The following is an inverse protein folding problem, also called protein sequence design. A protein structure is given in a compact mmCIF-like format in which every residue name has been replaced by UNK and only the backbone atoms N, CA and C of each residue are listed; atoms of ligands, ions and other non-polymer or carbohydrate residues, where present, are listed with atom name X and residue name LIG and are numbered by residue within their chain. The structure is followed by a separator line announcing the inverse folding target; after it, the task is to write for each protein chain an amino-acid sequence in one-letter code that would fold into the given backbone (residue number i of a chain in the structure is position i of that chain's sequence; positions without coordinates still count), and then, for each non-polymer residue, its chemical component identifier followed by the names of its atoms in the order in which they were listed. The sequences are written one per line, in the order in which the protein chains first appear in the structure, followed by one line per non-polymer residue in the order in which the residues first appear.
data_IF_389361213685
#
_entry.id   IF_389361213685
#
_cell.length_a   1.000
_cell.length_b   1.000
_cell.length_c   1.000
_cell.angle_alpha   90.00
_cell.angle_beta   90.00
_cell.angle_gamma   90.00
#
_symmetry.space_group_name_H-M   'P 1'
#
loop_
_entity.id
_entity.type
_entity.pdbx_description
1 polymer ?
#
# COMPACT_ATOMS: atom_id res chain seq x y z
N UNK A 1 63.44 -34.74 -73.33
CA UNK A 1 65.03 -34.28 -72.94
C UNK A 1 65.16 -33.09 -72.37
N UNK A 2 65.82 -33.14 -71.66
CA UNK A 2 66.39 -33.83 -70.11
C UNK A 2 66.28 -32.70 -69.33
N UNK A 3 65.86 -33.31 -67.75
CA UNK A 3 67.19 -33.10 -66.78
C UNK A 3 68.04 -32.10 -66.28
N UNK A 4 67.97 -32.13 -65.16
CA UNK A 4 68.51 -32.30 -63.81
C UNK A 4 68.32 -31.64 -62.80
N UNK A 5 67.98 -32.38 -61.60
CA UNK A 5 68.83 -31.94 -59.86
C UNK A 5 68.46 -30.60 -59.41
N UNK A 6 67.35 -30.96 -58.31
CA UNK A 6 67.80 -30.55 -56.59
C UNK A 6 68.98 -30.36 -56.41
N UNK A 7 69.71 -29.71 -55.52
CA UNK A 7 69.84 -30.16 -54.37
C UNK A 7 69.88 -29.01 -53.10
N UNK A 8 68.90 -29.39 -51.77
CA UNK A 8 69.17 -29.55 -50.33
C UNK A 8 69.40 -27.90 -50.02
N UNK A 9 68.41 -27.63 -48.69
CA UNK A 9 69.08 -26.36 -47.88
C UNK A 9 68.05 -25.56 -46.81
N UNK A 10 67.93 -26.45 -45.89
CA UNK A 10 67.93 -26.03 -44.31
C UNK A 10 66.82 -25.45 -43.73
N UNK A 11 65.98 -25.94 -42.92
CA UNK A 11 65.15 -26.51 -41.49
C UNK A 11 65.42 -24.70 -41.18
N UNK A 12 63.82 -24.09 -40.91
CA UNK A 12 63.82 -22.61 -40.24
C UNK A 12 62.73 -22.92 -39.40
N UNK A 13 62.21 -23.80 -38.16
CA UNK A 13 61.50 -23.88 -37.34
C UNK A 13 60.79 -22.38 -37.09
N UNK A 14 59.73 -22.18 -37.28
CA UNK A 14 59.68 -20.46 -37.13
C UNK A 14 57.97 -21.69 -36.06
N UNK A 15 58.07 -21.39 -34.83
CA UNK A 15 57.59 -21.27 -33.69
C UNK A 15 56.13 -20.42 -33.58
N UNK A 16 54.76 -21.06 -33.99
CA UNK A 16 53.71 -20.49 -34.03
C UNK A 16 53.23 -19.96 -32.49
N UNK A 17 53.56 -18.99 -32.19
CA UNK A 17 52.89 -18.22 -31.58
C UNK A 17 51.33 -18.18 -31.22
N UNK A 18 50.99 -19.16 -29.91
CA UNK A 18 49.43 -19.14 -30.25
C UNK A 18 49.11 -17.88 -29.34
N UNK A 19 48.38 -16.73 -30.04
CA UNK A 19 47.67 -15.48 -29.27
C UNK A 19 46.93 -16.30 -28.29
N UNK A 20 47.21 -16.35 -27.03
CA UNK A 20 46.12 -16.42 -26.32
C UNK A 20 45.11 -14.89 -25.96
N UNK A 21 44.35 -15.16 -26.79
CA UNK A 21 43.26 -14.42 -26.58
C UNK A 21 43.04 -14.39 -25.29
N UNK A 22 43.30 -12.91 -24.73
CA UNK A 22 43.04 -12.85 -23.38
C UNK A 22 41.58 -12.07 -23.58
N UNK A 23 40.56 -12.75 -23.52
CA UNK A 23 39.12 -12.50 -23.55
C UNK A 23 39.40 -12.30 -22.18
N UNK A 24 38.89 -11.37 -21.70
CA UNK A 24 38.13 -10.41 -20.59
C UNK A 24 37.03 -11.61 -19.76
N UNK A 25 36.49 -12.29 -18.75
CA UNK A 25 35.63 -13.57 -18.53
C UNK A 25 34.43 -12.88 -18.69
N UNK A 26 33.49 -13.03 -19.62
CA UNK A 26 32.26 -12.70 -19.65
C UNK A 26 31.63 -12.44 -18.44
N UNK A 27 30.98 -11.53 -18.36
CA UNK A 27 30.41 -11.33 -16.96
C UNK A 27 29.19 -12.14 -16.59
N UNK A 28 28.87 -12.65 -15.75
CA UNK A 28 28.11 -13.69 -15.32
C UNK A 28 26.45 -13.49 -15.99
N UNK A 29 25.60 -14.40 -16.44
CA UNK A 29 24.55 -14.04 -16.94
C UNK A 29 23.56 -13.58 -15.78
N UNK A 30 23.04 -12.43 -15.97
CA UNK A 30 22.31 -12.00 -14.83
C UNK A 30 21.43 -12.83 -14.17
N UNK A 31 21.23 -13.88 -14.13
CA UNK A 31 20.30 -14.58 -13.53
C UNK A 31 21.13 -15.10 -12.27
N UNK A 32 22.74 -15.46 -12.46
CA UNK A 32 23.51 -16.06 -11.88
C UNK A 32 24.22 -15.99 -11.04
N UNK A 33 24.23 -14.23 -10.72
CA UNK A 33 24.55 -13.04 -9.49
C UNK A 33 24.45 -13.20 -8.86
N UNK A 34 25.15 -13.48 -7.68
CA UNK A 34 24.96 -13.57 -5.83
C UNK A 34 24.67 -12.70 -5.61
N UNK A 35 23.85 -12.03 -4.98
CA UNK A 35 23.16 -10.83 -4.18
C UNK A 35 23.10 -11.20 -2.60
N UNK A 36 23.29 -10.26 -1.82
CA UNK A 36 22.61 -10.33 -0.21
C UNK A 36 21.72 -9.07 0.10
N UNK A 37 21.13 -9.11 1.32
CA UNK A 37 20.22 -8.14 1.46
C UNK A 37 18.96 -8.44 2.09
N UNK A 38 17.76 -7.62 2.04
CA UNK A 38 16.85 -7.85 3.02
C UNK A 38 15.40 -7.88 2.38
N UNK A 39 14.71 -8.45 2.52
CA UNK A 39 13.56 -8.42 2.23
C UNK A 39 12.54 -8.09 3.61
N UNK A 40 12.00 -6.70 3.31
CA UNK A 40 11.09 -6.63 4.07
C UNK A 40 9.76 -6.55 3.32
N UNK A 41 8.85 -7.83 4.06
CA UNK A 41 7.54 -7.78 4.20
C UNK A 41 6.16 -7.08 4.75
N UNK A 42 5.55 -6.17 4.21
CA UNK A 42 4.75 -5.50 4.62
C UNK A 42 3.42 -5.80 5.00
N UNK A 43 2.57 -5.64 6.03
CA UNK A 43 1.45 -6.25 6.09
C UNK A 43 0.22 -5.08 6.72
N UNK A 44 -0.51 -4.21 6.16
CA UNK A 44 -1.04 -3.18 7.27
C UNK A 44 -2.26 -3.34 6.69
N UNK A 45 -2.82 -3.38 8.32
CA UNK A 45 -4.15 -3.80 8.90
C UNK A 45 -4.43 -2.56 9.12
N UNK A 46 -6.52 -2.44 9.51
CA UNK A 46 -6.93 -1.35 10.17
C UNK A 46 -7.75 -1.65 11.45
N UNK A 47 -7.16 -1.15 12.52
CA UNK A 47 -7.41 -1.70 14.00
C UNK A 47 -8.47 -0.57 14.82
N UNK A 48 -9.35 0.23 14.11
CA UNK A 48 -10.54 1.36 14.44
C UNK A 48 -10.30 2.23 13.89
N UNK A 49 -10.88 3.12 14.53
CA UNK A 49 -10.91 4.65 13.59
C UNK A 49 -9.62 5.59 14.14
N UNK A 50 -9.04 5.97 15.04
CA UNK A 50 -8.03 6.73 15.57
C UNK A 50 -7.19 5.94 16.52
N UNK A 51 -6.24 6.42 17.12
CA UNK A 51 -5.37 5.54 18.33
C UNK A 51 -4.33 6.66 18.80
N UNK A 52 -4.97 6.72 20.23
CA UNK A 52 -4.26 7.82 20.86
C UNK A 52 -2.46 7.01 21.20
N UNK A 53 -2.11 7.87 20.74
CA UNK A 53 -0.28 7.23 20.32
C UNK A 53 0.18 7.52 21.76
N UNK A 54 -0.25 8.86 22.56
CA UNK A 54 0.77 8.99 24.02
C UNK A 54 0.22 7.55 25.01
N UNK A 55 -1.23 7.39 24.82
CA UNK A 55 -1.58 6.41 25.56
C UNK A 55 -1.44 4.86 25.57
N UNK A 56 -1.46 4.87 23.60
CA UNK A 56 -0.50 3.45 23.24
C UNK A 56 0.47 3.27 23.97
N UNK A 57 1.68 4.40 23.88
CA UNK A 57 2.90 3.95 24.14
C UNK A 57 3.12 3.58 25.66
N UNK A 58 2.01 4.07 26.40
CA UNK A 58 2.27 3.43 27.88
C UNK A 58 1.74 1.83 27.94
N UNK A 59 0.46 1.54 27.37
CA UNK A 59 0.19 0.07 27.24
C UNK A 59 1.03 -0.82 26.82
N UNK A 60 1.53 -0.56 25.21
CA UNK A 60 2.26 -1.13 24.62
C UNK A 60 4.06 -1.14 25.45
N UNK A 61 4.08 -0.97 26.61
CA UNK A 61 5.97 -0.65 26.88
C UNK A 61 5.87 -2.42 27.31
N UNK A 62 5.07 -3.39 27.40
CA UNK A 62 5.32 -4.99 27.27
C UNK A 62 6.12 -4.89 26.16
N UNK A 63 5.76 -4.38 25.29
CA UNK A 63 5.99 -5.02 23.61
C UNK A 63 7.68 -4.50 23.33
N UNK A 64 8.53 -3.52 24.32
CA UNK A 64 9.56 -2.83 24.10
C UNK A 64 9.86 -1.79 24.41
N UNK A 65 10.64 -0.85 24.16
CA UNK A 65 10.68 0.24 24.15
C UNK A 65 10.38 1.09 22.66
N UNK A 66 8.77 1.79 22.62
CA UNK A 66 8.37 2.42 21.13
C UNK A 66 8.81 3.70 20.91
N UNK A 67 9.33 3.83 20.42
CA UNK A 67 10.00 4.79 19.52
C UNK A 67 8.94 5.50 18.76
N UNK A 68 9.37 6.84 18.36
CA UNK A 68 8.67 7.83 17.51
C UNK A 68 10.03 7.89 15.82
N UNK A 69 8.73 7.19 15.14
CA UNK A 69 9.78 7.22 13.43
C UNK A 69 10.32 8.96 13.64
N UNK A 70 12.16 8.94 13.12
CA UNK A 70 12.42 10.55 13.61
C UNK A 70 13.34 10.26 12.14
N UNK A 71 12.77 11.19 11.22
CA UNK A 71 13.66 11.08 9.54
C UNK A 71 14.99 12.00 9.95
N UNK A 72 15.76 11.56 9.34
CA UNK A 72 17.03 12.44 9.74
C UNK A 72 17.58 14.04 9.61
N UNK A 73 16.49 14.16 8.46
CA UNK A 73 17.06 15.70 7.75
C UNK A 73 15.78 16.69 8.17
N UNK A 74 14.50 16.59 8.99
CA UNK A 74 13.67 17.63 9.44
C UNK A 74 13.54 18.31 10.62
N UNK A 75 13.70 19.55 10.88
CA UNK A 75 12.93 20.33 11.92
C UNK A 75 11.30 20.55 11.91
N UNK A 76 10.93 19.12 12.26
CA UNK A 76 9.65 19.13 12.50
C UNK A 76 8.85 19.83 13.81
N UNK A 77 8.14 20.41 13.01
CA UNK A 77 6.99 21.39 14.25
C UNK A 77 6.27 20.74 15.53
N UNK A 78 5.67 20.37 16.24
CA UNK A 78 5.26 19.93 17.56
C UNK A 78 3.90 18.98 16.93
N UNK A 79 3.20 19.64 16.01
CA UNK A 79 2.18 19.39 15.68
C UNK A 79 2.47 17.90 14.43
N UNK A 80 3.76 18.25 13.37
CA UNK A 80 3.81 17.10 12.44
C UNK A 80 4.79 16.13 13.40
N UNK A 81 5.11 16.06 14.46
CA UNK A 81 5.43 14.86 15.66
C UNK A 81 4.48 14.06 15.98
N UNK A 82 2.79 14.56 16.02
CA UNK A 82 1.79 13.67 15.89
C UNK A 82 1.56 12.56 15.18
N UNK A 83 2.30 13.08 14.19
CA UNK A 83 1.01 12.12 12.51
C UNK A 83 2.31 10.89 12.27
N UNK A 84 3.30 10.98 13.07
CA UNK A 84 4.49 10.00 13.00
C UNK A 84 4.09 8.35 13.74
N UNK A 85 4.41 7.33 13.03
CA UNK A 85 3.86 6.61 13.76
C UNK A 85 4.75 5.96 15.37
N UNK A 86 4.38 5.25 16.26
CA UNK A 86 4.57 4.53 17.07
C UNK A 86 4.99 3.03 16.79
N UNK A 87 6.75 2.89 16.55
CA UNK A 87 7.32 1.95 16.25
C UNK A 87 8.07 1.14 17.40
N UNK A 88 7.71 -0.33 17.56
CA UNK A 88 8.19 -1.07 18.21
C UNK A 88 8.84 -2.50 17.32
N UNK A 89 9.94 -2.87 17.98
CA UNK A 89 10.70 -3.94 17.58
C UNK A 89 10.23 -5.41 18.30
N UNK A 90 9.71 -6.14 18.01
CA UNK A 90 9.27 -7.52 18.38
C UNK A 90 10.31 -8.64 17.69
N UNK A 91 10.32 -9.78 18.66
CA UNK A 91 11.30 -10.86 18.47
C UNK A 91 9.96 -11.76 18.18
N UNK A 92 9.99 -12.41 17.18
CA UNK A 92 8.49 -13.68 16.81
C UNK A 92 9.05 -14.96 17.64
N UNK A 93 7.88 -15.55 18.23
CA UNK A 93 8.26 -16.64 18.87
C UNK A 93 8.29 -17.81 18.06
N UNK A 94 9.29 -18.87 18.44
CA UNK A 94 9.52 -20.43 17.83
C UNK A 94 8.28 -20.90 17.24
N UNK A 95 7.07 -20.62 17.88
CA UNK A 95 5.77 -20.90 16.93
C UNK A 95 5.29 -20.32 16.12
N UNK A 96 5.57 -19.07 16.08
CA UNK A 96 5.52 -18.24 14.86
C UNK A 96 5.95 -18.37 13.30
N UNK A 97 7.30 -18.58 14.08
CA UNK A 97 8.40 -19.12 13.19
C UNK A 97 8.36 -20.22 12.42
N UNK A 98 7.80 -21.07 13.20
CA UNK A 98 7.34 -22.60 12.28
C UNK A 98 6.18 -22.81 11.77
N UNK A 99 5.14 -22.32 11.50
CA UNK A 99 4.38 -21.79 10.82
C UNK A 99 4.86 -21.01 9.58
N UNK A 100 5.73 -19.65 9.53
CA UNK A 100 6.22 -19.18 8.25
C UNK A 100 7.34 -19.86 7.52
N UNK A 101 8.36 -21.23 8.32
CA UNK A 101 9.43 -21.41 7.88
C UNK A 101 9.35 -22.31 6.85
N UNK A 102 8.57 -22.79 5.80
CA UNK A 102 8.86 -23.45 4.58
C UNK A 102 9.55 -22.50 3.96
N UNK A 103 9.53 -21.22 4.15
CA UNK A 103 10.06 -19.88 2.76
C UNK A 103 11.38 -20.52 3.50
N UNK A 104 12.45 -20.42 2.29
CA UNK A 104 13.87 -20.40 2.51
C UNK A 104 14.52 -19.34 2.86
N UNK A 105 14.77 -18.81 4.05
CA UNK A 105 15.19 -17.82 4.68
C UNK A 105 16.28 -18.13 5.33
N UNK A 106 17.72 -17.15 4.99
CA UNK A 106 18.74 -17.16 5.35
C UNK A 106 18.13 -17.06 7.70
N UNK A 107 18.70 -17.67 8.28
CA UNK A 107 19.70 -17.35 9.56
C UNK A 107 20.04 -16.03 9.70
N UNK A 108 19.81 -14.89 10.87
CA UNK A 108 19.43 -15.02 11.94
C UNK A 108 17.50 -15.28 11.88
N UNK A 109 17.64 -15.36 12.87
CA UNK A 109 15.29 -15.05 13.16
C UNK A 109 14.91 -14.09 12.84
N UNK A 110 13.77 -14.35 11.70
CA UNK A 110 13.37 -12.78 11.42
C UNK A 110 12.59 -11.69 12.42
N UNK A 111 13.14 -10.69 12.35
CA UNK A 111 12.63 -9.46 13.02
C UNK A 111 11.61 -8.63 12.70
N UNK A 112 10.46 -8.37 13.47
CA UNK A 112 9.41 -7.87 13.38
C UNK A 112 9.55 -6.48 13.61
N UNK A 113 8.80 -5.51 12.90
CA UNK A 113 8.64 -3.91 13.39
C UNK A 113 7.59 -3.99 13.13
N UNK A 114 6.66 -3.21 14.26
CA UNK A 114 5.10 -3.02 14.07
C UNK A 114 5.11 -1.40 14.51
N UNK A 115 4.55 -0.68 13.38
CA UNK A 115 4.23 0.86 13.61
C UNK A 115 3.11 0.65 13.54
N UNK A 116 2.38 1.60 14.53
CA UNK A 116 0.75 1.44 14.81
C UNK A 116 0.82 3.61 14.61
N UNK A 117 -0.12 3.75 13.79
CA UNK A 117 -0.77 5.01 13.43
C UNK A 117 -1.54 5.52 13.53
N UNK A 118 -1.70 7.05 14.06
CA UNK A 118 -2.96 7.24 14.62
C UNK A 118 -4.36 7.57 13.82
N UNK A 119 -4.08 7.60 12.43
CA UNK A 119 -5.46 6.87 11.54
C UNK A 119 -6.28 5.34 11.51
N UNK A 120 -5.63 4.99 12.98
CA UNK A 120 -6.33 3.18 13.49
C UNK A 120 -5.79 2.28 12.63
N UNK A 121 -4.56 2.48 11.32
CA UNK A 121 -3.68 1.43 10.86
C UNK A 121 -2.40 1.23 11.88
N UNK A 122 -2.38 -0.29 11.27
CA UNK A 122 -1.35 -0.94 12.08
C UNK A 122 -0.02 -1.68 10.58
N UNK A 123 0.94 -1.52 11.37
CA UNK A 123 1.80 -2.32 9.90
C UNK A 123 2.38 -2.75 10.86
N UNK A 124 2.77 -4.81 10.15
CA UNK A 124 3.03 -5.64 10.53
C UNK A 124 4.66 -5.63 9.25
N UNK A 125 5.97 -4.80 9.58
CA UNK A 125 6.89 -5.37 8.95
C UNK A 125 7.87 -6.46 9.19
N UNK A 126 8.10 -7.43 8.36
CA UNK A 126 8.98 -8.51 8.57
C UNK A 126 10.31 -8.27 8.06
N UNK A 127 11.53 -8.39 8.55
CA UNK A 127 12.48 -8.37 8.34
C UNK A 127 13.47 -9.74 7.46
N UNK A 128 13.13 -9.56 6.25
CA UNK A 128 14.01 -11.14 5.97
C UNK A 128 15.51 -11.33 5.45
N UNK A 129 15.93 -11.49 5.99
CA UNK A 129 17.70 -11.47 5.43
C UNK A 129 17.98 -12.36 4.50
N UNK A 130 18.64 -12.14 3.09
CA UNK A 130 18.85 -13.38 2.12
C UNK A 130 20.25 -13.19 1.38
N UNK A 131 20.70 -13.81 1.41
CA UNK A 131 21.65 -14.57 0.05
C UNK A 131 21.33 -15.59 -0.80
N UNK A 132 21.56 -15.22 -1.87
CA UNK A 132 20.45 -15.78 -3.02
C UNK A 132 21.41 -15.26 -4.36
N UNK A 133 21.37 -16.04 -5.47
CA UNK A 133 21.17 -16.21 -7.00
C UNK A 133 20.39 -14.90 -7.83
N UNK A 134 19.94 -14.13 -7.89
CA UNK A 134 18.97 -13.15 -8.48
C UNK A 134 18.05 -13.83 -8.93
N UNK A 135 17.90 -15.08 -9.39
CA UNK A 135 16.97 -16.04 -10.27
C UNK A 135 16.06 -16.99 -8.91
N UNK A 136 16.75 -16.98 -7.86
CA UNK A 136 16.21 -17.50 -6.42
C UNK A 136 15.40 -16.49 -6.29
N UNK A 137 16.11 -15.13 -5.97
CA UNK A 137 15.26 -14.02 -5.50
C UNK A 137 14.30 -13.82 -6.45
N UNK A 138 13.97 -14.08 -7.66
CA UNK A 138 12.61 -14.22 -8.12
C UNK A 138 11.97 -14.99 -7.60
N UNK A 139 12.41 -16.17 -7.55
CA UNK A 139 11.38 -17.48 -6.96
C UNK A 139 10.59 -17.54 -5.79
N UNK A 140 11.91 -16.44 -4.60
CA UNK A 140 11.29 -16.01 -3.57
C UNK A 140 10.19 -14.60 -3.76
N UNK A 141 10.38 -14.00 -4.41
CA UNK A 141 9.52 -13.09 -4.42
C UNK A 141 8.32 -13.91 -5.06
N UNK A 142 8.06 -14.61 -5.76
CA UNK A 142 6.50 -15.60 -6.21
C UNK A 142 6.31 -16.12 -5.39
N UNK A 143 7.14 -16.99 -4.84
CA UNK A 143 6.41 -17.63 -3.54
C UNK A 143 6.28 -16.47 -2.24
N UNK A 144 6.74 -15.54 -1.90
CA UNK A 144 5.91 -14.48 -1.01
C UNK A 144 4.43 -13.85 -1.28
N UNK A 145 4.45 -13.53 -3.27
CA UNK A 145 3.12 -13.27 -2.81
C UNK A 145 2.46 -14.39 -2.80
N UNK A 146 2.07 -15.85 -3.47
CA UNK A 146 1.67 -16.74 -3.11
C UNK A 146 1.16 -16.91 -1.68
N UNK A 147 2.32 -16.47 -0.73
CA UNK A 147 2.00 -17.30 0.78
C UNK A 147 1.27 -16.77 1.41
N UNK A 148 0.47 -17.48 2.17
CA UNK A 148 -0.39 -16.84 3.12
C UNK A 148 0.23 -16.99 5.09
N UNK A 149 1.30 -17.53 5.05
CA UNK A 149 1.49 -17.91 6.41
C UNK A 149 1.83 -16.55 6.92
N UNK A 150 2.81 -15.72 6.31
CA UNK A 150 3.15 -14.23 6.63
C UNK A 150 1.93 -13.22 6.99
N UNK A 151 1.03 -13.19 5.93
CA UNK A 151 -0.12 -12.61 6.53
C UNK A 151 -1.06 -13.25 7.82
N UNK A 152 -1.28 -14.57 7.93
CA UNK A 152 -2.07 -15.27 8.88
C UNK A 152 -1.33 -14.66 10.31
N UNK A 153 -0.10 -14.92 10.40
CA UNK A 153 1.18 -14.52 11.29
C UNK A 153 0.53 -13.17 11.82
N UNK A 154 1.26 -12.13 11.11
CA UNK A 154 1.16 -10.44 10.75
C UNK A 154 -0.49 -10.50 11.40
N UNK A 155 -1.70 -10.67 11.06
CA UNK A 155 -2.89 -10.78 11.54
C UNK A 155 -3.18 -11.11 12.89
N UNK A 156 -2.85 -12.31 13.50
CA UNK A 156 -2.45 -12.60 14.75
C UNK A 156 -1.58 -11.81 15.51
N UNK A 157 -0.42 -11.21 15.42
CA UNK A 157 0.31 -10.06 15.76
C UNK A 157 -0.52 -8.87 16.11
N UNK A 158 -1.49 -8.52 14.87
CA UNK A 158 -2.21 -7.02 14.65
C UNK A 158 -3.31 -7.31 15.96
N UNK A 159 -3.81 -8.38 15.88
CA UNK A 159 -5.02 -8.38 16.96
C UNK A 159 -4.34 -8.83 18.29
N UNK A 160 -3.23 -9.72 18.26
CA UNK A 160 -2.71 -9.61 19.93
C UNK A 160 -2.15 -7.87 20.18
N UNK A 161 -1.86 -6.92 19.42
CA UNK A 161 -1.33 -5.65 20.00
C UNK A 161 -2.79 -4.78 19.54
N UNK A 162 -3.78 -5.04 18.97
CA UNK A 162 -5.16 -4.27 19.32
C UNK A 162 -5.74 -4.74 20.45
N UNK A 163 -5.49 -6.19 20.96
CA UNK A 163 -6.55 -6.39 21.92
C UNK A 163 -5.44 -5.39 23.46
N UNK A 164 -4.08 -5.17 22.92
CA UNK A 164 -3.15 -4.74 24.27
C UNK A 164 -3.10 -3.07 23.80
N UNK A 165 -3.63 -2.33 22.97
CA UNK A 165 -3.83 -0.90 23.04
C UNK A 165 -5.77 -0.74 24.07
N UNK A 166 -6.43 -1.50 23.32
CA UNK A 166 -7.85 -1.73 24.18
C UNK A 166 -8.33 -0.21 24.29
N UNK A 167 -9.02 1.08 25.32
CA UNK A 167 -9.16 1.72 24.83
C UNK A 167 -8.49 2.95 24.13
N UNK A 168 -7.10 2.83 23.73
CA UNK A 168 -6.26 3.69 23.52
C UNK A 168 -7.12 3.63 22.07
N UNK A 169 -7.88 3.09 21.46
CA UNK A 169 -8.13 2.42 19.82
C UNK A 169 -9.57 2.92 19.95
N UNK A 170 -9.92 4.07 19.25
CA UNK A 170 -11.42 4.51 18.88
C UNK A 170 -11.95 3.77 18.17
N UNK A 171 -13.59 3.18 18.13
CA UNK A 171 -14.12 1.57 17.49
C UNK A 171 -13.27 0.52 17.20
N UNK A 172 -12.63 -0.01 17.88
CA UNK A 172 -11.83 -0.83 17.76
C UNK A 172 -12.44 -2.35 17.12
N UNK A 173 -11.70 -2.51 16.06
CA UNK A 173 -11.99 -3.52 15.03
C UNK A 173 -11.22 -3.99 14.35
N UNK A 174 -10.43 -4.80 14.37
CA UNK A 174 -9.58 -5.83 12.99
C UNK A 174 -10.74 -6.35 11.74
N UNK A 175 -10.35 -5.18 10.78
CA UNK A 175 -11.22 -5.06 8.97
C UNK A 175 -10.32 -6.29 8.62
N UNK A 176 -11.00 -7.52 8.08
CA UNK A 176 -10.74 -8.32 7.16
C UNK A 176 -9.72 -7.98 6.00
N UNK A 177 -10.16 -6.67 5.57
CA UNK A 177 -9.27 -6.21 4.16
C UNK A 177 -7.33 -5.97 5.05
N UNK A 178 -6.99 -6.15 4.02
CA UNK A 178 -5.37 -5.76 4.34
C UNK A 178 -4.58 -4.94 3.14
N UNK A 179 -3.76 -4.67 3.50
CA UNK A 179 -2.15 -4.38 2.23
C UNK A 179 -1.37 -4.79 2.66
N UNK A 180 -0.54 -5.83 1.66
CA UNK A 180 0.75 -6.17 1.61
C UNK A 180 1.66 -5.21 0.77
N UNK A 181 2.90 -4.94 1.03
CA UNK A 181 3.50 -4.65 0.16
C UNK A 181 5.30 -5.29 0.20
N UNK A 182 5.99 -5.90 -0.41
CA UNK A 182 7.41 -6.70 -0.29
C UNK A 182 8.74 -5.66 -1.09
N UNK A 183 9.38 -4.88 -0.19
CA UNK A 183 10.66 -4.27 -0.58
C UNK A 183 11.72 -5.20 -0.81
N UNK A 184 12.19 -5.12 -1.42
CA UNK A 184 13.72 -5.68 -1.77
C UNK A 184 15.14 -4.99 -1.68
N UNK A 185 15.72 -5.12 -0.19
CA UNK A 185 16.67 -4.02 -0.14
C UNK A 185 18.26 -4.95 -0.30
N UNK A 186 18.99 -4.24 -1.14
CA UNK A 186 20.36 -4.77 -1.68
C UNK A 186 21.00 -3.82 -1.55
N UNK A 187 22.04 -3.52 -0.20
CA UNK A 187 23.30 -2.64 -0.14
C UNK A 187 24.35 -2.61 -1.09
N UNK A 188 24.34 -4.01 -1.80
CA UNK A 188 25.28 -3.45 -3.24
C UNK A 188 24.61 -4.13 -4.24
N UNK A 189 24.68 -3.46 -5.80
CA UNK A 189 24.25 -4.68 -6.50
C UNK A 189 24.55 -5.71 -6.68
N UNK A 190 24.05 -6.65 -7.23
CA UNK A 190 24.47 -8.14 -7.41
C UNK A 190 25.76 -7.61 -8.65
N UNK A 191 26.67 -8.78 -8.40
CA UNK A 191 28.16 -8.85 -9.46
C UNK A 191 27.83 -8.89 -10.47
N UNK A 192 28.49 -8.11 -11.44
CA UNK A 192 28.53 -7.68 -12.62
C UNK A 192 27.28 -7.13 -13.14
N UNK A 193 26.17 -6.61 -12.41
CA UNK A 193 25.04 -5.09 -12.71
C UNK A 193 26.30 -4.53 -12.76
N UNK A 194 25.90 -3.64 -13.90
CA UNK A 194 26.28 -2.08 -13.97
C UNK A 194 25.78 -0.92 -13.00
N UNK A 195 25.87 -0.07 -12.19
CA UNK A 195 25.29 0.66 -11.32
C UNK A 195 24.45 1.30 -11.58
N UNK A 196 24.59 1.64 -13.25
CA UNK A 196 24.45 2.81 -13.19
C UNK A 196 23.16 3.08 -13.73
N UNK A 197 22.16 3.84 -12.79
CA UNK A 197 20.84 4.27 -13.29
C UNK A 197 20.79 5.03 -14.56
N UNK A 198 21.75 5.76 -14.54
CA UNK A 198 21.54 6.68 -16.12
C UNK A 198 21.99 5.72 -17.37
N UNK A 199 22.61 4.29 -17.28
CA UNK A 199 23.03 3.11 -18.50
C UNK A 199 21.40 2.31 -18.47
N UNK A 200 20.77 2.09 -17.81
CA UNK A 200 19.80 1.74 -17.70
C UNK A 200 18.65 1.88 -18.18
N UNK A 201 19.15 3.89 -18.77
CA UNK A 201 17.86 4.78 -19.29
C UNK A 201 18.44 5.11 -20.61
N UNK A 202 19.42 5.27 -20.97
CA UNK A 202 20.26 5.70 -22.16
C UNK A 202 19.97 4.40 -23.30
N UNK A 203 19.69 2.95 -23.51
CA UNK A 203 19.31 2.79 -24.42
C UNK A 203 17.82 2.14 -24.56
N UNK A 204 17.90 3.15 -25.65
CA UNK A 204 16.78 2.93 -26.87
C UNK A 204 16.92 1.68 -28.01
N UNK A 205 17.26 0.24 -27.41
CA UNK A 205 17.01 -0.86 -27.60
C UNK A 205 16.26 -1.94 -27.20
N UNK A 206 16.33 -3.10 -27.90
CA UNK A 206 16.06 -4.50 -26.46
C UNK A 206 16.63 -4.13 -25.55
N UNK A 207 15.64 -4.63 -24.40
CA UNK A 207 15.61 -4.62 -23.47
C UNK A 207 16.87 -5.34 -22.97
N UNK A 208 18.25 -4.91 -21.84
CA UNK A 208 18.95 -6.28 -21.11
C UNK A 208 18.38 -7.18 -20.52
N UNK A 209 19.03 -8.42 -20.13
CA UNK A 209 18.77 -9.31 -19.18
C UNK A 209 18.80 -8.68 -17.58
N UNK A 210 19.12 -8.03 -17.89
CA UNK A 210 19.17 -7.41 -15.78
C UNK A 210 17.91 -6.30 -16.08
N UNK A 211 16.71 -5.81 -16.96
CA UNK A 211 15.89 -4.71 -16.84
C UNK A 211 14.70 -6.02 -16.57
N UNK A 212 14.89 -7.42 -17.74
CA UNK A 212 13.86 -8.01 -17.69
C UNK A 212 13.95 -9.11 -15.94
N UNK A 213 14.81 -9.44 -15.80
CA UNK A 213 15.09 -9.86 -14.38
C UNK A 213 14.71 -8.80 -13.40
N UNK A 214 15.10 -7.43 -13.09
CA UNK A 214 14.27 -6.62 -12.10
C UNK A 214 12.84 -6.88 -12.01
N UNK A 215 12.36 -6.58 -13.20
CA UNK A 215 10.66 -6.44 -13.48
C UNK A 215 10.08 -7.77 -13.36
N UNK A 216 10.49 -8.83 -13.60
CA UNK A 216 10.11 -10.32 -13.34
C UNK A 216 10.14 -10.34 -11.36
N UNK A 217 11.51 -9.61 -10.89
CA UNK A 217 11.27 -9.64 -9.16
C UNK A 217 10.13 -8.77 -8.93
N UNK A 218 10.19 -7.76 -8.98
CA UNK A 218 8.90 -6.75 -9.21
C UNK A 218 7.48 -6.96 -9.61
N UNK A 219 7.63 -7.83 -10.58
CA UNK A 219 5.96 -8.63 -10.65
C UNK A 219 6.05 -9.50 -10.41
N UNK A 220 6.84 -10.05 -9.06
CA UNK A 220 7.04 -11.56 -8.83
C UNK A 220 6.96 -12.89 -9.34
N UNK A 221 6.90 -12.57 -11.08
CA UNK A 221 6.45 -13.59 -12.52
C UNK A 221 7.62 -14.40 -12.52
N UNK A 222 7.75 -15.84 -12.52
CA UNK A 222 8.81 -17.02 -12.79
C UNK A 222 9.06 -16.64 -14.48
N UNK A 223 8.10 -16.75 -15.51
CA UNK A 223 8.14 -16.68 -16.52
C UNK A 223 8.41 -14.97 -17.20
N UNK A 224 8.49 -15.30 -18.37
CA UNK A 224 9.32 -14.17 -19.38
C UNK A 224 8.17 -13.08 -19.47
N UNK A 225 8.59 -11.80 -18.75
CA UNK A 225 7.73 -11.06 -19.29
C UNK A 225 7.47 -9.98 -20.64
N UNK A 226 6.81 -9.73 -21.54
CA UNK A 226 6.51 -9.00 -22.22
C UNK A 226 7.48 -7.51 -22.31
N UNK A 227 7.91 -7.08 -23.23
CA UNK A 227 8.54 -6.12 -23.01
C UNK A 227 7.48 -4.65 -23.04
N UNK A 228 6.70 -4.35 -23.18
CA UNK A 228 6.00 -3.68 -21.98
C UNK A 228 5.44 -4.00 -21.27
N UNK A 229 5.42 -5.21 -20.71
CA UNK A 229 5.70 -5.43 -19.05
C UNK A 229 6.51 -4.84 -18.47
N UNK A 230 8.07 -5.47 -19.01
CA UNK A 230 9.23 -5.12 -18.76
C UNK A 230 9.29 -3.64 -17.83
N UNK A 231 8.67 -2.51 -19.32
CA UNK A 231 9.25 -1.21 -19.35
C UNK A 231 7.65 -0.48 -18.27
N UNK A 232 6.76 -1.36 -18.60
CA UNK A 232 5.79 -0.92 -17.54
C UNK A 232 6.29 -0.95 -15.74
N UNK A 233 7.10 -2.03 -15.43
CA UNK A 233 7.34 -2.59 -14.09
C UNK A 233 8.53 -1.44 -13.78
N UNK A 234 9.57 -1.06 -14.76
CA UNK A 234 10.59 -0.65 -14.53
C UNK A 234 10.24 1.11 -14.35
N UNK A 235 8.52 2.04 -14.85
CA UNK A 235 8.46 3.19 -15.04
C UNK A 235 9.00 4.43 -14.06
N UNK A 236 8.52 3.66 -12.99
CA UNK A 236 8.63 4.39 -12.22
C UNK A 236 9.95 4.28 -10.81
N UNK A 237 11.24 4.94 -10.84
CA UNK A 237 12.35 4.87 -10.61
C UNK A 237 12.95 6.29 -10.15
N UNK A 238 13.63 6.24 -9.09
CA UNK A 238 13.63 7.13 -8.57
C UNK A 238 15.51 6.95 -7.92
N UNK A 239 16.71 7.99 -7.87
CA UNK A 239 17.75 8.36 -7.58
C UNK A 239 18.06 9.02 -7.23
N UNK A 240 19.24 9.24 -6.07
CA UNK A 240 19.18 10.13 -5.27
C UNK A 240 21.18 10.43 -5.49
N UNK A 241 21.58 9.46 -5.50
CA UNK A 241 23.20 9.45 -5.52
C UNK A 241 23.52 8.47 -6.91
N UNK A 242 24.40 8.19 -6.95
CA UNK A 242 25.30 7.14 -8.29
C UNK A 242 25.24 6.08 -7.22
N UNK A 243 24.72 5.11 -7.80
CA UNK A 243 24.31 3.71 -7.16
C UNK A 243 23.02 3.99 -6.66
N UNK A 244 22.83 4.32 -5.87
CA UNK A 244 21.21 4.82 -5.35
C UNK A 244 20.37 4.60 -6.31
N UNK A 245 19.09 3.72 -5.76
CA UNK A 245 18.27 3.58 -6.74
C UNK A 245 16.69 2.75 -6.13
N UNK A 246 15.40 3.40 -6.24
CA UNK A 246 14.84 2.64 -6.37
C UNK A 246 13.95 2.48 -7.01
N UNK A 247 13.07 1.43 -7.52
CA UNK A 247 12.66 0.81 -8.23
C UNK A 247 10.65 0.49 -7.41
N UNK A 248 9.78 1.40 -8.00
CA UNK A 248 8.34 1.22 -7.08
C UNK A 248 7.64 0.44 -9.07
N UNK A 249 7.20 -0.56 -7.85
CA UNK A 249 5.75 -1.55 -8.70
C UNK A 249 4.71 -1.72 -7.30
N UNK A 250 3.74 -1.78 -8.09
CA UNK A 250 2.12 -2.14 -8.04
C UNK A 250 2.07 -2.94 -6.40
N UNK A 251 3.25 -3.71 -6.24
CA UNK A 251 3.29 -5.13 -5.31
C UNK A 251 4.45 -5.22 -4.75
N UNK A 252 5.64 -4.61 -5.58
CA UNK A 252 6.62 -4.69 -4.76
C UNK A 252 8.00 -3.27 -4.79
N UNK A 253 9.13 -2.98 -4.32
CA UNK A 253 10.05 -1.96 -4.80
C UNK A 253 11.37 -3.10 -4.90
N UNK A 254 12.13 -2.32 -5.24
CA UNK A 254 13.50 -3.13 -5.00
C UNK A 254 14.44 -1.31 -5.01
N UNK A 255 15.13 -1.86 -3.71
CA UNK A 255 16.04 -0.59 -3.51
C UNK A 255 17.41 -1.10 -3.24
N UNK A 256 18.47 -0.29 -4.13
CA UNK A 256 19.50 -0.26 -4.16
C UNK A 256 20.48 0.63 -3.43
N UNK A 257 20.87 0.56 -2.46
CA UNK A 257 21.96 1.49 -1.66
C UNK A 257 22.36 0.98 -0.20
N UNK A 258 23.20 1.60 0.30
CA UNK A 258 23.62 1.31 1.42
C UNK A 258 22.34 1.73 3.22
N UNK A 259 22.04 2.66 3.13
CA UNK A 259 21.06 2.97 3.92
C UNK A 259 19.65 3.52 2.96
N UNK A 260 18.79 2.25 3.46
CA UNK A 260 16.92 2.97 2.73
C UNK A 260 15.83 3.06 3.44
N UNK A 261 16.26 3.18 4.99
CA UNK A 261 15.60 3.33 6.13
C UNK A 261 14.24 4.26 5.87
N UNK A 262 14.77 5.94 5.24
CA UNK A 262 13.45 6.69 5.26
C UNK A 262 13.01 6.07 3.55
N UNK A 263 13.36 5.74 2.80
CA UNK A 263 12.68 4.96 1.62
C UNK A 263 11.67 3.89 1.81
N UNK A 264 11.99 2.56 2.44
CA UNK A 264 11.45 2.63 3.12
C UNK A 264 10.02 2.38 4.06
N UNK A 265 10.22 3.68 4.98
CA UNK A 265 9.18 4.23 5.67
C UNK A 265 8.02 5.29 4.68
N UNK A 266 8.71 5.54 3.60
CA UNK A 266 7.71 6.16 2.28
C UNK A 266 7.08 5.56 2.04
N UNK A 267 7.46 4.10 1.35
CA UNK A 267 6.75 3.08 1.17
C UNK A 267 5.93 2.39 2.37
N UNK A 268 6.17 2.31 3.28
CA UNK A 268 4.85 1.79 4.27
C UNK A 268 3.88 2.98 4.07
N UNK A 269 4.41 4.13 4.22
CA UNK A 269 3.12 5.17 4.44
C UNK A 269 2.30 5.42 3.29
N UNK A 270 2.85 4.63 2.11
CA UNK A 270 1.71 4.78 0.79
C UNK A 270 1.41 3.90 1.26
N UNK A 271 1.73 2.36 1.49
CA UNK A 271 0.93 1.06 1.31
C UNK A 271 -0.08 1.22 3.01
N UNK A 272 -0.24 2.21 3.91
CA UNK A 272 -0.96 1.75 4.86
C UNK A 272 -2.09 3.62 3.89
N UNK A 273 -1.74 4.48 3.02
CA UNK A 273 -2.29 4.85 2.74
C UNK A 273 -3.31 4.36 1.78
N UNK A 274 -2.86 3.65 0.81
CA UNK A 274 -3.30 2.55 -0.01
C UNK A 274 -4.87 1.73 0.73
N UNK A 275 -4.20 1.82 1.92
CA UNK A 275 -5.09 1.20 2.78
C UNK A 275 -6.45 1.61 3.03
N UNK A 276 -6.21 2.86 3.74
CA UNK A 276 -7.17 4.16 4.13
C UNK A 276 -8.19 4.06 3.19
N UNK A 277 -8.00 4.55 1.36
CA UNK A 277 -8.59 4.69 0.63
C UNK A 277 -9.42 3.48 0.39
N UNK A 278 -9.12 2.31 0.56
CA UNK A 278 -9.81 1.44 0.25
C UNK A 278 -10.90 1.10 1.71
N UNK A 279 -10.41 0.94 2.50
CA UNK A 279 -11.23 1.08 3.76
C UNK A 279 -12.28 2.17 3.56
N UNK A 280 -12.04 3.15 3.24
CA UNK A 280 -12.82 4.58 2.97
C UNK A 280 -13.76 3.84 2.01
N UNK A 281 -13.51 3.86 0.76
CA UNK A 281 -13.62 3.22 -1.00
C UNK A 281 -14.94 2.20 -0.08
N UNK A 282 -14.86 1.04 0.45
CA UNK A 282 -15.83 -0.05 0.83
C UNK A 282 -16.49 0.29 1.77
N UNK A 283 -16.25 1.59 2.94
CA UNK A 283 -17.48 2.21 4.01
C UNK A 283 -18.38 3.01 3.38
N UNK A 284 -17.81 4.28 1.95
CA UNK A 284 -19.02 4.84 1.59
C UNK A 284 -19.95 3.49 0.21
N UNK A 285 -19.17 2.20 -0.31
CA UNK A 285 -20.20 1.63 -0.84
C UNK A 285 -21.18 1.38 -0.29
N UNK A 286 -20.94 1.03 1.45
CA UNK A 286 -22.08 0.18 1.76
C UNK A 286 -22.67 1.44 2.33
N UNK A 287 -22.81 2.85 2.39
CA UNK A 287 -23.66 3.59 3.30
C UNK A 287 -24.34 4.02 1.75
N UNK A 288 -24.00 4.00 0.66
CA UNK A 288 -24.55 4.00 -0.41
C UNK A 288 -25.59 2.82 -0.49
N UNK A 289 -25.27 1.62 -0.70
CA UNK A 289 -26.39 0.55 -0.44
C UNK A 289 -27.68 0.79 0.53
N UNK A 290 -27.27 1.06 2.06
CA UNK A 290 -27.63 1.69 3.30
C UNK A 290 -28.94 2.34 2.85
N UNK A 291 -28.27 3.72 2.00
CA UNK A 291 -29.12 4.79 1.50
C UNK A 291 -30.44 4.35 0.17
N UNK A 292 -29.89 3.55 -0.10
CA UNK A 292 -30.76 2.99 -1.33
C UNK A 292 -31.92 2.70 -0.82
N UNK A 293 -31.43 1.11 0.38
CA UNK A 293 -32.18 0.49 0.57
C UNK A 293 -33.38 1.17 1.63
N UNK A 294 -33.00 2.58 2.28
CA UNK A 294 -33.94 3.58 2.84
C UNK A 294 -34.73 4.45 1.83
N UNK A 295 -34.60 4.46 0.79
CA UNK A 295 -35.32 5.47 -0.62
C UNK A 295 -36.41 4.46 -0.74
N UNK A 296 -35.98 3.22 -1.25
CA UNK A 296 -36.64 1.95 -1.98
C UNK A 296 -37.65 1.24 -0.90
N UNK A 297 -37.60 1.57 0.20
CA UNK A 297 -38.54 1.18 1.47
C UNK A 297 -39.45 1.99 1.48
N UNK A 298 -39.02 3.04 1.04
CA UNK A 298 -40.12 4.43 1.21
C UNK A 298 -41.07 4.92 -0.24
N UNK A 299 -40.75 4.24 -1.24
CA UNK A 299 -41.56 4.23 -2.47
C UNK A 299 -42.92 3.31 -2.24
N UNK A 300 -43.77 2.85 -1.45
CA UNK A 300 -44.86 2.17 -1.01
C UNK A 300 -45.62 3.07 -0.15
N UNK A 301 -46.59 3.58 -0.70
CA UNK A 301 -47.39 4.75 -0.41
C UNK A 301 -47.79 4.35 0.83
N UNK A 302 -48.56 3.17 1.42
CA UNK A 302 -49.12 2.39 2.46
C UNK A 302 -48.00 2.30 3.97
N UNK A 303 -46.88 2.40 3.78
CA UNK A 303 -46.33 2.11 5.29
C UNK A 303 -45.58 3.12 5.95
N UNK A 304 -46.05 4.61 4.78
CA UNK A 304 -44.67 5.56 5.69
C UNK A 304 -45.02 7.05 6.84
N UNK A 305 -46.18 6.17 7.73
CA UNK A 305 -46.44 7.23 9.23
C UNK A 305 -45.11 7.17 9.79
N UNK A 306 -43.88 6.79 9.79
CA UNK A 306 -42.51 6.81 10.62
C UNK A 306 -41.88 8.43 10.05
N UNK A 307 -41.60 9.20 11.08
CA UNK A 307 -41.02 10.08 11.16
C UNK A 307 -39.58 9.81 10.19
N UNK A 308 -38.81 10.48 8.94
CA UNK A 308 -37.91 10.45 8.36
C UNK A 308 -36.83 11.12 9.17
N UNK A 309 -36.80 11.85 9.91
CA UNK A 309 -35.64 12.40 10.71
C UNK A 309 -34.74 11.86 11.25
N UNK A 310 -34.72 10.43 11.67
CA UNK A 310 -33.90 9.40 12.35
C UNK A 310 -33.45 8.57 10.82
N UNK A 311 -33.54 8.44 10.03
CA UNK A 311 -33.16 8.34 8.40
C UNK A 311 -32.18 9.14 8.30
N UNK A 312 -32.38 10.71 8.21
CA UNK A 312 -31.63 11.47 7.32
C UNK A 312 -30.42 12.05 8.47
N UNK A 313 -30.91 12.04 9.61
CA UNK A 313 -29.97 11.52 11.23
C UNK A 313 -28.38 10.79 10.43
N UNK A 314 -29.34 9.65 10.27
CA UNK A 314 -28.18 8.53 10.04
C UNK A 314 -27.20 8.76 8.61
N UNK A 315 -28.37 9.24 7.69
CA UNK A 315 -27.20 9.49 6.56
C UNK A 315 -25.92 11.08 6.88
N UNK A 316 -26.50 11.35 7.36
CA UNK A 316 -26.04 13.04 7.58
C UNK A 316 -24.82 12.36 8.36
N UNK A 317 -24.38 11.38 9.64
CA UNK A 317 -23.63 11.09 10.29
C UNK A 317 -22.53 10.06 9.40
N UNK A 318 -23.36 9.04 8.33
CA UNK A 318 -22.04 8.53 7.65
C UNK A 318 -21.56 9.45 6.65
N UNK A 319 -22.21 10.40 5.98
CA UNK A 319 -21.46 11.81 5.79
C UNK A 319 -20.30 12.00 6.57
N UNK A 320 -20.71 13.07 7.39
CA UNK A 320 -19.67 13.79 8.07
C UNK A 320 -18.79 12.74 8.77
N UNK A 321 -18.72 11.07 9.12
CA UNK A 321 -18.12 10.33 9.66
C UNK A 321 -16.12 10.27 8.27
N UNK A 322 -17.42 10.26 6.86
CA UNK A 322 -16.49 9.61 6.02
C UNK A 322 -15.64 11.27 5.28
N UNK A 323 -16.33 11.87 5.52
CA UNK A 323 -15.19 13.80 4.93
C UNK A 323 -14.60 13.67 6.02
N UNK A 324 -14.64 13.59 7.36
CA UNK A 324 -13.44 13.51 8.63
C UNK A 324 -12.30 12.50 8.24
N UNK A 325 -12.78 11.45 7.43
CA UNK A 325 -11.78 10.51 7.14
C UNK A 325 -10.87 11.01 5.79
N UNK A 326 -11.58 11.30 4.73
CA UNK A 326 -10.86 11.41 3.75
C UNK A 326 -10.14 12.96 4.17
N UNK A 327 -10.41 13.71 4.69
CA UNK A 327 -9.68 14.91 5.39
C UNK A 327 -8.35 14.72 5.93
N UNK A 328 -8.44 13.08 6.63
CA UNK A 328 -7.43 12.45 7.61
C UNK A 328 -6.34 12.73 6.46
N UNK A 329 -6.51 11.89 5.20
CA UNK A 329 -5.74 11.09 4.35
C UNK A 329 -4.78 12.13 3.79
N UNK A 330 -5.11 13.53 3.96
CA UNK A 330 -4.52 14.72 2.75
C UNK A 330 -3.19 15.39 2.71
N UNK A 331 -2.43 14.41 3.69
CA UNK A 331 -0.79 15.03 3.54
C UNK A 331 0.34 14.31 4.26
N UNK A 332 1.16 13.54 3.96
CA UNK A 332 1.84 12.72 4.42
C UNK A 332 2.74 13.45 3.56
N UNK A 333 2.77 14.26 2.62
CA UNK A 333 4.16 15.12 2.11
C UNK A 333 4.34 16.38 2.74
N UNK A 334 3.51 16.86 3.41
CA UNK A 334 4.07 17.57 4.81
C UNK A 334 5.18 16.82 5.88
N UNK A 335 4.79 15.72 5.73
CA UNK A 335 5.96 15.12 7.01
C UNK A 335 7.30 14.91 6.34
N UNK A 336 7.64 14.83 4.74
CA UNK A 336 8.54 14.72 4.33
C UNK A 336 9.56 16.32 4.27
N UNK A 337 10.38 16.37 4.85
CA UNK A 337 11.17 17.94 4.70
C UNK A 337 12.22 17.92 3.23
N UNK A 338 12.20 16.40 2.58
CA UNK A 338 13.35 16.48 1.59
C UNK A 338 12.37 16.12 0.12
N UNK A 339 13.13 16.79 -0.89
CA UNK A 339 12.36 16.46 -2.35
C UNK A 339 13.00 15.33 -2.72
N UNK A 340 13.25 14.65 -2.52
CA UNK A 340 13.92 13.14 -3.20
C UNK A 340 12.81 12.31 -2.40
N UNK A 341 12.37 12.49 -1.27
CA UNK A 341 11.84 11.45 -0.54
C UNK A 341 10.13 12.01 -1.01
N UNK A 342 9.79 13.05 -1.08
CA UNK A 342 8.56 13.55 -1.67
C UNK A 342 8.36 13.37 -3.13
N UNK A 343 9.62 13.19 -4.08
CA UNK A 343 9.71 12.35 -5.25
C UNK A 343 9.13 10.84 -5.06
N UNK A 344 10.18 9.99 -4.10
CA UNK A 344 9.23 8.56 -4.07
C UNK A 344 8.13 8.25 -3.41
N UNK A 345 7.52 9.31 -2.73
CA UNK A 345 6.02 9.17 -2.26
C UNK A 345 5.27 9.40 -3.46
N UNK A 346 5.28 10.20 -4.39
CA UNK A 346 4.57 10.37 -5.41
C UNK A 346 4.78 9.24 -6.76
N UNK A 347 5.82 8.74 -6.83
CA UNK A 347 5.62 7.35 -7.70
C UNK A 347 5.34 6.78 -7.39
N UNK A 348 5.18 6.23 -5.85
CA UNK A 348 4.49 5.36 -4.98
C UNK A 348 2.54 5.55 -4.90
N UNK A 349 2.48 6.98 -5.09
CA UNK A 349 1.09 7.14 -4.91
C UNK A 349 0.72 7.16 -6.47
N UNK A 350 1.33 7.11 -8.03
CA UNK A 350 1.13 6.54 -9.51
C UNK A 350 0.99 5.32 -9.71
N UNK A 351 2.03 4.85 -8.86
CA UNK A 351 1.96 3.65 -8.70
C UNK A 351 1.03 2.73 -8.10
N UNK A 352 0.11 2.95 -7.27
CA UNK A 352 -1.01 2.29 -6.34
C UNK A 352 -2.47 3.09 -6.80
N UNK A 353 -1.91 3.78 -8.04
CA UNK A 353 -3.33 4.04 -8.06
C UNK A 353 -4.41 5.43 -7.36
N UNK A 354 -3.33 6.22 -6.67
CA UNK A 354 -4.02 6.99 -5.97
C UNK A 354 -4.85 7.75 -6.29
N UNK A 355 -4.97 8.52 -7.62
CA UNK A 355 -5.76 9.41 -8.36
C UNK A 355 -7.04 9.08 -9.03
N UNK A 356 -6.90 7.43 -9.01
CA UNK A 356 -8.28 6.33 -9.16
C UNK A 356 -8.89 6.51 -8.02
N UNK A 357 -8.79 6.10 -6.88
CA UNK A 357 -9.08 6.12 -5.62
C UNK A 357 -9.81 7.57 -5.39
N UNK A 358 -9.14 8.13 -5.32
CA UNK A 358 -9.71 10.02 -5.06
C UNK A 358 -11.22 9.86 -6.02
N UNK A 359 -10.68 9.58 -7.04
CA UNK A 359 -11.98 9.98 -8.14
C UNK A 359 -12.95 9.36 -7.73
N UNK A 360 -12.34 7.93 -7.47
CA UNK A 360 -13.60 6.84 -7.26
C UNK A 360 -14.21 7.68 -5.93
N UNK A 361 -13.94 7.86 -5.05
CA UNK A 361 -14.39 8.38 -3.22
C UNK A 361 -15.45 9.11 -3.79
N UNK A 362 -14.51 10.49 -4.53
CA UNK A 362 -15.27 11.74 -4.77
C UNK A 362 -16.99 11.39 -5.53
N UNK A 363 -17.20 11.04 -6.76
CA UNK A 363 -18.06 10.45 -7.08
C UNK A 363 -18.81 9.52 -6.09
N UNK A 364 -18.26 8.87 -5.28
CA UNK A 364 -19.44 7.88 -4.36
C UNK A 364 -20.01 9.01 -3.02
N UNK A 365 -19.28 10.12 -2.88
CA UNK A 365 -19.40 11.37 -1.91
C UNK A 365 -20.88 11.63 -2.10
N UNK A 366 -20.22 12.04 -4.11
CA UNK A 366 -21.53 13.01 -4.46
C UNK A 366 -22.50 12.36 -4.29
N UNK A 367 -22.28 10.67 -4.96
CA UNK A 367 -23.87 9.92 -4.67
C UNK A 367 -24.66 10.05 -3.89
N UNK A 368 -23.98 9.63 -2.43
CA UNK A 368 -24.60 9.56 -0.90
C UNK A 368 -25.56 11.55 -0.52
N UNK A 369 -24.80 11.97 -1.22
CA UNK A 369 -25.19 13.85 -1.18
C UNK A 369 -26.55 14.09 -1.99
N UNK A 370 -26.40 13.22 -2.98
CA UNK A 370 -27.93 13.43 -4.38
C UNK A 370 -28.55 12.49 -3.40
N UNK A 371 -28.12 11.81 -2.67
CA UNK A 371 -29.39 10.46 -1.66
C UNK A 371 -30.13 10.80 -0.59
N UNK A 372 -29.42 11.54 -0.01
CA UNK A 372 -29.48 12.78 0.91
C UNK A 372 -30.07 14.06 0.76
N UNK A 373 -30.13 14.88 -0.79
CA UNK A 373 -31.01 15.89 -0.96
C UNK A 373 -32.21 15.27 -1.32
N UNK A 374 -31.97 14.18 -1.51
CA UNK A 374 -33.83 13.76 -2.70
C UNK A 374 -34.71 13.47 -1.20
N UNK A 375 -33.82 12.20 -0.24
CA UNK A 375 -34.83 12.10 1.03
C UNK A 375 -34.77 13.64 1.93
N UNK A 376 -34.40 14.29 2.30
CA UNK A 376 -34.65 16.07 2.61
C UNK A 376 -35.97 16.66 2.05
N UNK A 377 -35.73 16.43 0.68
CA UNK A 377 -36.90 17.14 -0.03
C UNK A 377 -38.15 16.35 0.12
N UNK A 378 -38.31 14.88 0.11
CA UNK A 378 -39.46 14.06 0.08
C UNK A 378 -39.74 14.36 2.15
N UNK A 379 -38.97 14.74 2.64
CA UNK A 379 -38.71 15.21 4.10
C UNK A 379 -40.04 16.44 4.32
N UNK A 380 -39.48 17.31 3.41
CA UNK A 380 -40.25 18.45 3.34
C UNK A 380 -41.20 18.80 2.62
N UNK A 381 -41.33 17.92 1.40
CA UNK A 381 -42.90 17.75 0.88
C UNK A 381 -43.62 17.24 1.55
N UNK A 382 -43.69 16.21 2.77
CA UNK A 382 -44.76 15.68 3.57
C UNK A 382 -44.96 16.17 4.37
N UNK A 383 -44.06 17.30 5.23
CA UNK A 383 -44.17 18.22 6.30
C UNK A 383 -45.51 19.32 5.83
N UNK A 384 -45.37 19.55 4.18
CA UNK A 384 -46.55 20.54 3.89
C UNK A 384 -47.86 19.27 3.66
N UNK A 385 -47.54 18.70 3.63
CA UNK A 385 -48.93 17.90 3.11
C UNK A 385 -49.32 17.75 4.50
N UNK A 386 -49.00 17.04 5.70
CA UNK A 386 -49.66 17.05 6.72
C UNK A 386 -50.18 18.04 7.26
N UNK A 387 -49.88 18.90 7.17
CA UNK A 387 -50.00 20.58 7.64
C UNK A 387 -51.01 20.92 6.68
N UNK A 388 -51.54 20.69 5.46
CA UNK A 388 -52.35 20.78 4.36
C UNK A 388 -53.55 19.94 4.97
N UNK A 389 -53.41 18.80 5.13
CA UNK A 389 -54.07 17.95 6.11
C UNK A 389 -55.20 18.37 7.04
N UNK A 390 -54.05 18.87 8.04
CA UNK A 390 -54.54 19.54 9.52
C UNK A 390 -55.49 20.11 9.20
N UNK A 391 -54.96 21.39 8.16
CA UNK A 391 -55.36 22.48 8.03
C UNK A 391 -57.34 21.79 7.27
N UNK A 392 -57.17 21.25 6.51
CA UNK A 392 -58.52 20.39 5.87
C UNK A 392 -59.45 19.94 7.05
N UNK A 393 -59.14 19.44 7.54
CA UNK A 393 -59.61 18.65 8.93
C UNK A 393 -60.13 19.46 10.15
N UNK A 394 -59.21 21.26 10.33
CA UNK A 394 -59.55 21.87 10.64
C UNK A 394 -60.82 22.62 10.50
N UNK A 395 -60.92 23.34 9.22
CA UNK A 395 -62.22 24.00 8.27
C UNK A 395 -63.15 22.83 8.28
N UNK A 396 -63.36 21.53 8.08
CA UNK A 396 -64.29 20.35 8.22
C UNK A 396 -64.77 20.18 9.48
N UNK A 397 -64.31 20.32 11.00
CA UNK A 397 -64.88 20.26 12.11
C UNK A 397 -65.35 21.54 12.34
N UNK A 398 -64.67 22.53 12.37
CA UNK A 398 -65.62 23.99 12.16
C UNK A 398 -66.74 24.18 11.25
N UNK A 399 -66.72 23.57 10.08
CA UNK A 399 -68.07 23.79 9.50
C UNK A 399 -69.07 22.50 10.32
N UNK A 400 -68.66 21.31 10.56
CA UNK A 400 -69.54 20.21 11.40
C UNK A 400 -70.49 21.11 12.84
N UNK A 401 -69.09 21.78 13.46
CA UNK A 401 -69.85 22.29 14.63
C UNK A 401 -70.64 23.56 14.24
N UNK A 402 -70.45 24.37 13.33
CA UNK A 402 -71.33 25.43 13.11
C UNK A 402 -72.48 25.04 12.58
N UNK A 403 -72.57 23.85 11.56
CA UNK A 403 -74.09 22.92 11.36
C UNK A 403 -74.68 22.18 12.53
N UNK A 404 -73.92 21.75 13.52
CA UNK A 404 -74.60 21.57 14.85
C UNK A 404 -75.30 22.49 15.59
N UNK A 405 -74.62 23.65 15.64
CA UNK A 405 -75.12 24.92 16.38
C UNK A 405 -76.29 25.47 15.79
N UNK A 406 -76.33 25.41 14.30
CA UNK A 406 -77.79 25.72 13.58
C UNK A 406 -79.08 24.83 13.62
N UNK A 407 -78.80 23.54 13.77
CA UNK A 407 -79.92 22.15 13.91
C UNK A 407 -80.11 22.29 15.58
N UNK A 408 -79.07 22.86 16.17
CA UNK A 408 -80.05 22.27 18.20
C UNK A 408 -80.69 23.73 18.37
#
# INVERSE_FOLDING_TARGET
MPATLDPEGTAGAERGASAASDRAPRPPEPGLARCAGTCHALFVFDIGYEVDLEAARQRLSAFGHGRRFRHRSATHTASQEQSFPLVFEQSVGAEGLAEVLPLPFVRPLPEVLISVYPSGALSVAWRLPFERSFEELIALSSALYDDQSLERVSRRIAAEVQQSLGDSVERPRLAQDFEDYFAFHLPEPPRGWQPAAEALWASSGARGGQERALARLLRAERSELSEQEVSDALSQSISYAPGEVVFVDWSAALLLGADVADELFVLELATVELLELRVLDGKLYRGIEEAYEILSRRGHFLRNLAPLGGDLARIARIQADQALLHEGVDNPLKLFGDDYLARLYRAAQERFHFGEWDAAIERKLETLDSIHQKLSDLASTRRSEILEWIIILLIAFEIVMSLAEKLA
#
